data_IF_526667085444
#
_entry.id   IF_526667085444
#
_cell.length_a   1.000
_cell.length_b   1.000
_cell.length_c   1.000
_cell.angle_alpha   90.00
_cell.angle_beta   90.00
_cell.angle_gamma   90.00
#
_symmetry.space_group_name_H-M   'P 1'
#
loop_
_entity.id
_entity.type
_entity.pdbx_description
1 polymer ?
#
# COMPACT_ATOMS: atom_id res chain seq x y z
N UNK A 1 -6.23 12.15 9.09
CA UNK A 1 -4.90 12.56 8.58
C UNK A 1 -4.42 11.79 9.45
N UNK A 2 -3.52 10.80 9.17
CA UNK A 2 -2.04 10.06 9.74
C UNK A 2 -1.41 10.89 9.92
N UNK A 3 -0.82 11.60 11.01
CA UNK A 3 0.42 12.01 11.18
C UNK A 3 1.38 11.47 12.44
N UNK A 4 2.75 10.94 11.77
CA UNK A 4 2.99 10.41 12.94
C UNK A 4 4.50 11.01 13.13
N UNK A 5 5.13 11.05 13.97
CA UNK A 5 6.49 11.21 14.12
C UNK A 5 7.56 9.87 14.27
N UNK A 6 8.49 10.50 13.36
CA UNK A 6 9.10 8.82 13.42
C UNK A 6 10.86 9.08 14.09
N UNK A 7 11.26 8.15 15.07
CA UNK A 7 12.49 8.49 15.67
C UNK A 7 13.70 9.91 15.38
N UNK A 8 13.62 9.86 13.50
CA UNK A 8 14.33 11.63 13.30
C UNK A 8 13.63 12.45 13.41
N UNK A 9 12.46 12.51 14.15
CA UNK A 9 11.43 13.63 13.98
C UNK A 9 11.15 14.13 13.04
N UNK A 10 11.25 13.33 11.88
CA UNK A 10 10.01 13.66 10.64
C UNK A 10 8.68 12.84 11.27
N UNK A 11 7.52 14.23 10.26
CA UNK A 11 6.26 13.99 10.51
C UNK A 11 6.42 13.33 9.02
N UNK A 12 5.53 12.01 9.00
CA UNK A 12 5.18 11.70 7.84
C UNK A 12 3.70 11.36 7.83
N UNK A 13 2.81 12.08 6.98
CA UNK A 13 1.00 11.81 6.76
C UNK A 13 1.06 10.76 5.23
N UNK A 14 1.03 9.56 5.89
CA UNK A 14 0.49 8.28 4.92
C UNK A 14 -0.14 7.56 5.68
N UNK A 15 -1.02 7.04 5.11
CA UNK A 15 -1.77 5.41 5.43
C UNK A 15 -1.15 4.61 4.31
N UNK A 16 -1.42 3.53 5.63
CA UNK A 16 -1.23 2.04 5.22
C UNK A 16 -2.39 1.21 5.31
N UNK A 17 -2.47 0.37 4.69
CA UNK A 17 -3.60 -0.86 4.14
C UNK A 17 -3.15 -1.83 4.01
N UNK A 18 -3.79 -2.77 4.59
CA UNK A 18 -3.09 -4.24 4.68
C UNK A 18 -4.58 -4.84 4.46
N UNK A 19 -4.29 -5.72 2.61
CA UNK A 19 -5.25 -6.18 1.90
C UNK A 19 -4.93 -7.67 1.71
N UNK A 20 -6.39 -8.46 2.03
CA UNK A 20 -5.66 -9.63 1.76
C UNK A 20 -6.84 -10.19 0.79
N UNK A 21 -5.77 -10.81 -0.35
CA UNK A 21 -6.86 -11.00 -1.82
C UNK A 21 -6.18 -12.57 -2.01
N UNK A 22 -6.53 -12.83 -2.55
CA UNK A 22 -5.78 -14.37 -3.49
C UNK A 22 -5.18 -14.69 -5.05
N UNK A 23 -5.99 -13.39 -5.09
CA UNK A 23 -5.80 -12.79 -6.71
C UNK A 23 -4.42 -12.43 -7.06
N UNK A 24 -3.90 -12.28 -8.82
CA UNK A 24 -2.83 -11.69 -8.87
C UNK A 24 -2.54 -9.79 -8.61
N UNK A 25 -2.01 -9.16 -8.64
CA UNK A 25 -1.91 -7.84 -8.26
C UNK A 25 -2.60 -7.42 -9.14
N UNK A 26 -1.92 -7.62 -10.87
CA UNK A 26 -3.00 -6.43 -11.85
C UNK A 26 -3.92 -7.30 -11.89
N UNK A 27 -4.93 -8.11 -11.51
CA UNK A 27 -6.27 -8.61 -11.45
C UNK A 27 -7.12 -7.50 -10.46
N UNK A 28 -6.16 -7.84 -9.08
CA UNK A 28 -6.24 -6.51 -8.01
C UNK A 28 -6.52 -5.04 -8.34
N UNK A 29 -5.79 -4.34 -9.12
CA UNK A 29 -5.71 -3.39 -9.30
C UNK A 29 -6.61 -2.99 -10.41
N UNK A 30 -6.79 -3.74 -11.36
CA UNK A 30 -7.77 -3.64 -12.35
C UNK A 30 -9.69 -3.27 -11.58
N UNK A 31 -9.63 -4.78 -10.27
CA UNK A 31 -11.07 -4.55 -10.00
C UNK A 31 -10.97 -3.21 -9.14
N UNK A 32 -10.21 -2.69 -8.15
CA UNK A 32 -10.15 -1.62 -7.40
C UNK A 32 -10.31 -0.64 -8.66
N UNK A 33 -9.55 -0.30 -9.69
CA UNK A 33 -9.84 0.58 -10.96
C UNK A 33 -11.43 0.70 -11.27
N UNK A 34 -11.70 -0.44 -11.51
CA UNK A 34 -13.38 -0.30 -11.55
C UNK A 34 -14.23 0.15 -10.68
N UNK A 35 -13.87 -0.47 -9.45
CA UNK A 35 -14.73 -0.31 -8.07
C UNK A 35 -14.19 1.87 -7.43
N UNK A 36 -13.32 1.76 -7.75
CA UNK A 36 -12.96 2.90 -7.39
C UNK A 36 -12.71 4.01 -8.30
N UNK A 37 -12.87 4.05 -8.95
CA UNK A 37 -12.82 5.10 -10.04
C UNK A 37 -11.41 5.49 -10.52
N UNK A 38 -10.53 4.64 -10.02
CA UNK A 38 -8.88 4.81 -10.02
C UNK A 38 -7.91 4.46 -11.07
N UNK A 39 -6.80 4.54 -11.70
CA UNK A 39 -6.07 4.11 -12.63
C UNK A 39 -4.62 3.79 -12.01
N UNK A 40 -4.77 2.85 -11.32
CA UNK A 40 -3.65 2.38 -10.84
C UNK A 40 -2.84 1.64 -12.22
N UNK A 41 -1.44 2.03 -12.53
CA UNK A 41 -0.62 1.39 -13.71
C UNK A 41 0.32 0.93 -12.85
N UNK A 42 1.25 -0.14 -13.55
CA UNK A 42 2.26 -0.99 -13.27
C UNK A 42 3.50 0.00 -13.12
N UNK A 43 3.81 0.23 -12.01
CA UNK A 43 5.59 1.15 -11.86
C UNK A 43 6.73 0.16 -11.61
N UNK A 44 7.57 0.86 -11.35
CA UNK A 44 9.20 0.72 -11.12
C UNK A 44 8.97 -0.28 -9.72
N UNK A 45 9.48 -1.55 -9.34
CA UNK A 45 9.25 -2.42 -8.46
C UNK A 45 9.58 -1.25 -7.24
N UNK A 46 8.78 -1.22 -5.84
CA UNK A 46 9.42 -0.98 -4.59
C UNK A 46 10.71 -2.17 -4.30
N UNK A 47 12.06 -1.25 -3.99
CA UNK A 47 13.43 -2.63 -3.62
C UNK A 47 13.36 -2.05 -2.19
N UNK A 48 13.55 -3.46 -1.51
CA UNK A 48 13.51 -3.70 -0.19
C UNK A 48 14.88 -2.48 0.42
N UNK A 49 14.91 -1.66 1.07
CA UNK A 49 15.84 -1.09 2.00
C UNK A 49 16.97 -1.45 2.22
N UNK A 50 17.12 -2.72 3.10
CA UNK A 50 17.97 -3.56 3.54
C UNK A 50 18.62 -4.37 2.88
N UNK A 51 17.28 -4.76 1.59
CA UNK A 51 17.98 -6.05 0.70
C UNK A 51 17.91 -5.61 -0.84
N UNK A 52 18.64 -5.52 -1.54
CA UNK A 52 18.44 -5.10 -3.07
C UNK A 52 17.84 -6.08 -3.93
N UNK A 53 17.96 -7.81 -3.20
CA UNK A 53 17.56 -8.82 -3.98
C UNK A 53 15.76 -8.47 -3.88
N UNK A 54 15.41 -8.38 -2.72
CA UNK A 54 14.12 -8.15 -2.27
C UNK A 54 13.14 -6.95 -3.24
N UNK A 55 12.63 -7.32 -4.60
CA UNK A 55 11.81 -6.30 -4.96
C UNK A 55 10.36 -7.25 -5.24
N UNK A 56 9.41 -5.84 -4.91
CA UNK A 56 7.87 -6.08 -4.74
C UNK A 56 7.14 -5.07 -5.93
N UNK A 57 6.27 -5.71 -6.19
CA UNK A 57 5.25 -4.91 -7.52
C UNK A 57 4.80 -3.90 -6.86
N UNK A 58 4.52 -2.97 -7.47
CA UNK A 58 3.93 -1.58 -7.58
C UNK A 58 3.15 -0.92 -8.82
N UNK A 59 1.88 -0.87 -8.04
CA UNK A 59 1.50 0.01 -8.99
C UNK A 59 0.87 1.38 -8.31
N UNK A 60 0.79 2.53 -9.10
CA UNK A 60 0.39 3.78 -8.80
C UNK A 60 -0.86 3.93 -9.37
N UNK A 61 -1.40 4.92 -8.53
CA UNK A 61 -2.39 6.00 -9.16
C UNK A 61 -2.07 7.53 -7.89
N UNK A 62 -2.04 8.46 -9.33
CA UNK A 62 -2.19 9.47 -8.57
C UNK A 62 -3.56 10.50 -8.98
N UNK A 63 -4.05 11.45 -7.85
CA UNK A 63 -5.57 11.79 -8.07
C UNK A 63 -4.39 12.92 -7.93
N UNK A 64 -4.81 13.85 -9.04
CA UNK A 64 -4.28 15.20 -9.30
C UNK A 64 -5.19 16.63 -8.93
N UNK A 65 -6.39 16.03 -8.66
CA UNK A 65 -7.60 16.99 -8.09
C UNK A 65 -6.95 17.32 -6.26
N UNK A 66 -6.81 16.13 -5.67
CA UNK A 66 -6.38 16.03 -4.47
C UNK A 66 -5.36 15.91 -3.80
N UNK A 67 -4.16 15.82 -4.99
CA UNK A 67 -3.00 15.50 -4.59
C UNK A 67 -2.31 14.66 -3.81
N UNK A 68 -2.99 13.65 -4.04
CA UNK A 68 -2.96 12.47 -3.20
C UNK A 68 -2.29 11.52 -4.06
N UNK A 69 -1.23 10.32 -3.50
CA UNK A 69 -0.79 9.76 -4.56
C UNK A 69 -0.93 8.58 -4.06
N UNK A 70 -1.23 7.44 -4.52
CA UNK A 70 -1.93 5.75 -3.95
C UNK A 70 -1.03 4.31 -4.57
N UNK A 71 -0.53 4.28 -3.62
CA UNK A 71 0.34 2.72 -4.21
C UNK A 71 -0.08 1.52 -3.67
N UNK A 72 -0.12 0.42 -4.77
CA UNK A 72 -0.11 -0.87 -4.21
C UNK A 72 1.22 -1.62 -4.13
N UNK A 73 1.52 -2.05 -2.90
CA UNK A 73 2.84 -3.16 -3.08
C UNK A 73 2.48 -4.05 -2.63
N UNK A 74 3.04 -5.44 -3.43
CA UNK A 74 3.19 -7.06 -3.23
C UNK A 74 3.68 -7.39 -1.93
N UNK A 75 3.25 -7.86 -1.25
CA UNK A 75 4.03 -8.01 0.21
C UNK A 75 5.00 -8.85 0.15
N UNK A 76 4.72 -10.01 -0.79
CA UNK A 76 5.58 -11.17 -1.19
C UNK A 76 6.61 -11.13 -2.49
N UNK A 77 7.41 -11.55 -2.71
CA UNK A 77 8.33 -11.31 -3.47
C UNK A 77 8.97 -12.92 -3.47
N UNK A 78 9.92 -13.41 -4.22
CA UNK A 78 10.62 -14.70 -4.56
C UNK A 78 11.46 -14.93 -3.41
N UNK A 79 12.33 -13.94 -2.40
CA UNK A 79 13.04 -14.33 -1.73
C UNK A 79 12.42 -13.56 -0.38
N UNK A 80 11.48 -12.90 -0.06
CA UNK A 80 11.04 -12.75 0.86
C UNK A 80 9.68 -11.59 1.00
N UNK A 81 9.73 -11.37 2.24
CA UNK A 81 8.42 -10.10 2.37
C UNK A 81 9.12 -9.08 2.28
N UNK A 82 8.28 -7.98 2.21
CA UNK A 82 8.13 -6.28 2.27
C UNK A 82 8.15 -6.14 4.14
N UNK A 83 7.29 -6.64 4.45
CA UNK A 83 6.73 -6.55 5.86
C UNK A 83 6.74 -7.63 6.86
N UNK A 84 7.85 -8.35 7.36
CA UNK A 84 7.90 -10.11 7.32
C UNK A 84 7.28 -10.17 8.58
N UNK A 85 6.70 -8.60 9.52
CA UNK A 85 5.98 -9.23 10.90
C UNK A 85 4.23 -8.88 10.96
N UNK A 86 4.06 -8.82 9.15
CA UNK A 86 3.04 -9.52 8.94
C UNK A 86 2.77 -10.24 7.59
N UNK A 87 3.42 -11.14 7.56
CA UNK A 87 3.29 -12.13 6.51
C UNK A 87 2.03 -13.02 5.70
N UNK A 88 0.99 -12.65 6.17
CA UNK A 88 -0.49 -13.25 6.06
C UNK A 88 -0.81 -12.17 5.10
N UNK A 89 -0.43 -10.70 4.98
CA UNK A 89 -1.06 -9.68 4.17
C UNK A 89 0.11 -10.35 3.04
N UNK A 90 -1.28 -10.11 2.02
CA UNK A 90 -0.76 -10.09 0.54
C UNK A 90 -0.32 -9.20 -0.16
N UNK A 91 -1.09 -7.74 0.50
CA UNK A 91 -0.95 -6.42 -0.41
C UNK A 91 -0.81 -5.29 0.53
N UNK A 92 0.14 -3.77 0.05
CA UNK A 92 -0.27 -3.23 0.85
C UNK A 92 -0.71 -1.71 -0.10
N UNK A 93 -1.37 -0.98 0.67
CA UNK A 93 -1.93 -0.07 -0.36
C UNK A 93 -1.64 1.53 0.61
N UNK A 94 -0.29 2.20 -0.19
CA UNK A 94 0.31 3.18 0.71
C UNK A 94 -0.63 4.61 0.13
N UNK A 95 -1.02 5.05 0.89
CA UNK A 95 -1.69 6.55 0.17
C UNK A 95 -1.20 7.88 1.20
N UNK A 96 -0.54 8.85 0.28
CA UNK A 96 0.36 9.61 0.74
C UNK A 96 0.07 11.27 0.68
N UNK A 97 -0.61 12.18 1.19
CA UNK A 97 -0.46 13.70 0.62
C UNK A 97 -1.83 13.82 0.37
N UNK A 98 -1.97 15.27 0.39
CA UNK A 98 -3.27 15.67 -0.39
C UNK A 98 -4.65 15.44 1.26
N UNK A 99 -5.97 15.13 0.02
CA UNK A 99 -7.14 14.52 1.30
C UNK A 99 -7.86 13.35 0.76
N UNK A 100 -8.04 12.44 1.91
CA UNK A 100 -8.50 12.03 1.60
C UNK A 100 -9.46 10.87 2.82
N UNK A 101 -10.07 10.06 2.57
CA UNK A 101 -10.93 9.35 3.84
C UNK A 101 -10.58 8.09 4.00
N UNK A 102 -9.98 7.41 4.83
CA UNK A 102 -9.38 5.79 5.03
C UNK A 102 -10.65 5.30 5.50
N UNK A 103 -11.67 5.77 5.94
CA UNK A 103 -12.91 4.91 6.39
C UNK A 103 -14.02 4.63 4.57
N UNK A 104 -14.01 5.18 3.70
CA UNK A 104 -14.49 5.09 2.31
C UNK A 104 -13.52 4.59 1.50
N UNK A 105 -11.88 4.53 1.82
CA UNK A 105 -11.52 3.62 0.99
C UNK A 105 -11.31 2.01 1.80
N UNK A 106 -11.39 2.06 3.10
CA UNK A 106 -11.57 0.34 3.37
C UNK A 106 -12.93 -0.11 3.04
N UNK A 107 -13.92 0.94 3.13
CA UNK A 107 -15.22 0.47 2.64
C UNK A 107 -15.55 0.02 1.21
N UNK A 108 -14.68 0.92 0.34
CA UNK A 108 -14.92 0.51 -1.32
C UNK A 108 -14.20 -0.46 -1.16
N UNK A 109 -13.46 -0.84 -1.01
CA UNK A 109 -12.19 -2.07 -1.34
C UNK A 109 -13.21 -3.17 -0.59
N UNK A 110 -13.23 -3.23 0.79
CA UNK A 110 -13.94 -4.09 1.06
C UNK A 110 -15.70 -5.35 0.16
N UNK A 111 -15.94 -4.22 -0.54
CA UNK A 111 -16.70 -4.73 -1.21
C UNK A 111 -16.27 -5.25 -2.49
N UNK A 112 -15.19 -5.53 -2.75
CA UNK A 112 -14.75 -6.03 -3.90
C UNK A 112 -15.29 -7.53 -3.73
N UNK A 113 -15.14 -8.41 -4.41
CA UNK A 113 -15.93 -9.54 -4.10
C UNK A 113 -14.14 -10.95 -3.70
N UNK A 114 -13.26 -10.07 -4.61
CA UNK A 114 -11.73 -11.07 -4.71
C UNK A 114 -11.22 -10.55 -3.13
N UNK A 115 -11.45 -9.71 -2.96
CA UNK A 115 -11.19 -8.92 -1.28
C UNK A 115 -11.78 -9.00 0.01
N UNK A 116 -10.36 -10.03 0.60
CA UNK A 116 -11.24 -10.93 2.19
C UNK A 116 -11.08 -10.28 3.01
N UNK A 117 -10.54 -9.28 3.35
CA UNK A 117 -10.09 -8.70 4.43
C UNK A 117 -9.19 -7.27 3.96
N UNK A 118 -9.64 -5.92 4.55
CA UNK A 118 -9.04 -4.81 4.48
C UNK A 118 -9.19 -4.03 6.05
N UNK A 119 -7.61 -3.98 5.80
CA UNK A 119 -7.91 -3.01 7.82
C UNK A 119 -6.40 -1.89 7.37
N UNK A 120 -6.65 -1.20 8.53
CA UNK A 120 -5.39 0.23 8.69
C UNK A 120 -4.44 -0.42 9.32
N UNK A 121 -2.98 -0.16 8.78
CA UNK A 121 -1.92 -1.22 9.41
C UNK A 121 -1.46 -0.29 10.57
N UNK A 122 -1.53 -0.58 11.64
CA UNK A 122 -0.70 -0.05 13.19
C UNK A 122 0.89 0.19 12.72
N UNK A 123 1.09 1.13 12.75
CA UNK A 123 2.63 1.38 12.74
C UNK A 123 3.52 1.09 13.98
N UNK A 124 2.70 0.77 15.34
CA UNK A 124 3.64 -0.10 16.00
C UNK A 124 3.44 -1.56 16.01
N UNK A 125 2.58 -2.27 14.93
CA UNK A 125 2.91 -3.42 14.93
C UNK A 125 3.76 -3.67 13.23
N UNK A 126 4.56 -2.66 12.78
CA UNK A 126 5.31 -3.03 11.58
C UNK A 126 7.02 -2.79 12.36
N UNK A 127 7.87 -3.33 11.63
CA UNK A 127 9.72 -3.27 12.04
C UNK A 127 10.28 -1.57 12.04
N UNK A 128 9.49 -1.62 10.58
CA UNK A 128 10.21 -0.11 10.09
C UNK A 128 9.11 0.21 9.35
N UNK A 129 8.73 1.71 9.43
CA UNK A 129 8.28 2.39 8.08
C UNK A 129 9.14 2.70 7.02
N UNK A 130 10.43 2.60 7.28
CA UNK A 130 11.38 2.69 5.88
C UNK A 130 10.69 1.61 4.38
N UNK A 131 10.28 0.40 4.47
CA UNK A 131 10.05 -0.33 3.26
C UNK A 131 8.39 0.46 2.50
N UNK A 132 8.14 1.40 3.29
CA UNK A 132 7.14 1.72 2.65
C UNK A 132 6.91 3.40 2.40
N UNK A 133 8.16 3.68 2.43
CA UNK A 133 8.66 4.80 1.83
C UNK A 133 9.22 4.95 0.65
N UNK A 134 8.57 5.32 -0.70
CA UNK A 134 8.08 4.56 -1.89
C UNK A 134 9.34 5.43 -2.62
N UNK A 135 10.35 4.80 -3.25
CA UNK A 135 11.74 5.20 -4.02
C UNK A 135 10.68 5.74 -5.35
N UNK A 136 11.20 6.87 -5.70
CA UNK A 136 10.79 7.32 -6.84
C UNK A 136 11.65 8.05 -7.97
#
# INVERSE_FOLDING_TARGET
MNVKKLENNFEIDFLILGINSHIKSYKLCWEINNKLHTKFVKNKNQQHPNNSKLNFERFTHTDESTESQYNILSNRSTFGYLEENNKSVNYFMVVQGGIYSTKKIIESLSQIEDVLLVFELNLSNIKSITPFILND
#
